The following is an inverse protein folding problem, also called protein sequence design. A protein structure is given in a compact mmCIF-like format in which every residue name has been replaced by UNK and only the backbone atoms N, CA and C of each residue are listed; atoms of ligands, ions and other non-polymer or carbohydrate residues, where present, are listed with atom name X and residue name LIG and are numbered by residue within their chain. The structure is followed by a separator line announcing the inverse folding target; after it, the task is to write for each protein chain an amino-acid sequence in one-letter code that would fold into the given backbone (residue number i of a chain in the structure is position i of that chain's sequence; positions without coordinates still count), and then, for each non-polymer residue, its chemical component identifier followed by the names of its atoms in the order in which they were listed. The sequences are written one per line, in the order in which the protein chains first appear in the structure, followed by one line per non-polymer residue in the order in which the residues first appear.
data_IF_773855652638
#
_entry.id   IF_773855652638
#
_cell.length_a   1.000
_cell.length_b   1.000
_cell.length_c   1.000
_cell.angle_alpha   90.00
_cell.angle_beta   90.00
_cell.angle_gamma   90.00
#
_symmetry.space_group_name_H-M   'P 1'
#
loop_
_entity.id
_entity.type
_entity.pdbx_description
1 polymer ?
#
# COMPACT_ATOMS: atom_id res chain seq x y z
N UNK A 1 1.51 -12.90 2.82
CA UNK A 1 1.64 -12.42 4.03
C UNK A 1 0.54 -12.20 4.87
N UNK A 2 0.39 -13.71 6.08
CA UNK A 2 -0.24 -13.58 6.99
C UNK A 2 -1.24 -12.26 7.89
N UNK A 3 -1.74 -11.81 7.92
CA UNK A 3 -2.19 -10.06 8.70
C UNK A 3 -3.42 -10.49 9.67
N UNK A 4 -3.54 -9.98 11.12
CA UNK A 4 -4.64 -10.40 11.71
C UNK A 4 -5.48 -9.32 11.11
N UNK A 5 -6.73 -9.66 11.28
CA UNK A 5 -7.95 -9.03 10.97
C UNK A 5 -8.50 -8.36 12.16
N UNK A 6 -8.36 -6.86 12.77
CA UNK A 6 -8.78 -6.09 13.72
C UNK A 6 -10.48 -6.01 13.57
N UNK A 7 -11.02 -6.71 14.53
CA UNK A 7 -12.90 -5.68 14.52
C UNK A 7 -12.26 -4.32 14.85
N UNK A 8 -13.67 -3.00 15.20
CA UNK A 8 -13.90 -1.92 15.48
C UNK A 8 -13.60 -1.95 16.70
N UNK A 9 -13.74 -3.14 17.74
CA UNK A 9 -13.70 -3.32 19.22
C UNK A 9 -12.24 -3.31 19.41
N UNK A 10 -11.48 -3.84 18.59
CA UNK A 10 -9.90 -3.94 19.00
C UNK A 10 -9.66 -5.42 18.90
N UNK A 11 -10.64 -6.60 18.68
CA UNK A 11 -10.72 -7.77 19.02
C UNK A 11 -10.20 -8.39 17.54
N UNK A 12 -9.35 -9.73 17.48
CA UNK A 12 -8.97 -10.40 16.78
C UNK A 12 -10.30 -11.05 16.06
N UNK A 13 -10.28 -10.60 15.06
CA UNK A 13 -11.75 -11.01 14.32
C UNK A 13 -11.04 -12.87 13.10
N UNK A 14 -9.73 -12.20 12.51
CA UNK A 14 -9.31 -13.62 12.52
C UNK A 14 -7.73 -13.22 11.55
N UNK A 15 -7.64 -13.96 10.86
CA UNK A 15 -6.58 -13.63 9.88
C UNK A 15 -6.77 -14.01 8.23
N UNK A 16 -6.35 -12.90 7.24
CA UNK A 16 -6.33 -13.15 6.16
C UNK A 16 -4.46 -13.11 5.46
N UNK A 17 -4.46 -14.26 4.40
CA UNK A 17 -3.90 -14.02 3.65
C UNK A 17 -3.68 -13.32 2.71
N UNK A 18 -2.56 -12.58 2.50
CA UNK A 18 -2.25 -11.57 1.06
C UNK A 18 -1.56 -12.36 0.51
N UNK A 19 -2.22 -11.98 -0.97
CA UNK A 19 -1.28 -12.21 -2.20
C UNK A 19 0.31 -11.88 -2.40
N UNK A 20 0.91 -12.73 -2.17
CA UNK A 20 2.38 -12.83 -3.03
C UNK A 20 3.17 -11.73 -4.22
N UNK A 21 1.87 -11.82 -4.92
CA UNK A 21 2.46 -11.45 -6.30
C UNK A 21 1.80 -9.93 -5.96
N UNK A 22 0.78 -9.39 -4.61
CA UNK A 22 0.79 -7.93 -4.51
C UNK A 22 2.05 -7.49 -3.56
N UNK A 23 1.70 -8.19 -2.52
CA UNK A 23 2.94 -7.65 -1.36
C UNK A 23 3.75 -8.40 -0.77
N UNK A 24 4.54 -9.33 -2.01
CA UNK A 24 5.27 -10.13 -1.21
C UNK A 24 6.71 -10.04 -2.57
N UNK A 25 6.58 -8.98 -3.33
CA UNK A 25 7.18 -8.30 -4.29
C UNK A 25 8.28 -7.47 -3.69
N UNK A 26 10.00 -7.44 -4.22
CA UNK A 26 10.75 -6.09 -3.82
C UNK A 26 10.73 -5.29 -3.95
N UNK A 27 10.57 -4.09 -3.03
CA UNK A 27 9.89 -2.83 -3.08
C UNK A 27 11.46 -1.46 -3.67
N UNK A 28 11.10 -1.16 -5.27
CA UNK A 28 11.40 -1.10 -6.29
C UNK A 28 11.72 1.06 -5.87
N UNK A 29 12.29 1.33 -4.75
CA UNK A 29 12.73 3.05 -4.56
C UNK A 29 12.27 3.93 -5.59
N UNK A 30 13.42 3.21 -6.70
CA UNK A 30 13.33 4.38 -7.89
C UNK A 30 11.90 4.76 -9.05
N UNK A 31 11.49 3.75 -9.03
CA UNK A 31 10.04 3.61 -8.91
C UNK A 31 8.85 4.39 -8.62
N UNK A 32 8.87 4.04 -7.34
CA UNK A 32 7.80 4.79 -6.27
C UNK A 32 7.94 5.54 -6.60
N UNK A 33 9.80 6.22 -5.92
CA UNK A 33 9.54 7.96 -6.26
C UNK A 33 9.18 8.18 -7.32
N UNK A 34 9.69 8.31 -9.06
CA UNK A 34 8.96 8.51 -10.01
C UNK A 34 7.65 8.62 -10.09
N UNK A 35 7.19 8.05 -9.59
CA UNK A 35 5.26 7.52 -9.44
C UNK A 35 4.96 8.89 -8.53
N UNK A 36 5.56 8.87 -7.50
CA UNK A 36 5.21 10.18 -6.47
C UNK A 36 5.26 11.55 -7.15
N UNK A 37 6.24 11.66 -7.70
CA UNK A 37 6.77 12.96 -8.56
C UNK A 37 5.59 13.20 -9.43
N UNK A 38 5.60 12.21 -10.08
CA UNK A 38 4.59 12.52 -11.53
C UNK A 38 2.87 12.63 -10.50
N UNK A 39 2.30 11.95 -9.58
CA UNK A 39 1.33 11.87 -9.09
C UNK A 39 0.90 13.49 -8.71
N UNK A 40 2.47 14.37 -8.03
CA UNK A 40 1.96 15.51 -7.24
C UNK A 40 2.09 16.33 -8.28
N UNK A 41 2.71 16.12 -9.39
CA UNK A 41 2.93 17.20 -10.87
C UNK A 41 1.59 17.39 -11.16
N UNK A 42 0.70 16.13 -11.42
CA UNK A 42 -0.73 16.09 -11.75
C UNK A 42 -1.89 16.51 -11.45
N UNK A 43 -1.27 16.82 -9.65
CA UNK A 43 -2.08 17.32 -8.73
C UNK A 43 -2.04 18.68 -8.53
N UNK A 44 -1.51 19.35 -8.88
CA UNK A 44 -1.10 21.05 -9.17
C UNK A 44 -1.73 21.50 -10.07
N UNK A 45 -2.60 22.71 -9.44
CA UNK A 45 -3.58 23.52 -10.13
C UNK A 45 -3.10 24.02 -11.53
N UNK A 46 -1.52 24.63 -11.05
CA UNK A 46 -1.50 25.22 -12.49
C UNK A 46 -1.69 26.57 -12.55
N UNK A 47 -2.79 27.14 -11.98
CA UNK A 47 -2.91 28.62 -11.85
C UNK A 47 -1.86 29.41 -11.11
#
# INVERSE_FOLDING_TARGET
MKLDVITLDGGKAGSVELGDDIFGLEPRADILHRVVRWQRNKAQAGT
#
